data_IF_030248434053
#
_entry.id   IF_030248434053
#
_cell.length_a   1.000
_cell.length_b   1.000
_cell.length_c   1.000
_cell.angle_alpha   90.00
_cell.angle_beta   90.00
_cell.angle_gamma   90.00
#
_symmetry.space_group_name_H-M   'P 1'
#
loop_
_entity.id
_entity.type
_entity.pdbx_description
1 polymer ?
#
# COMPACT_ATOMS: atom_id res chain seq x y z
N UNK A 1 10.95 -12.41 -2.46
CA UNK A 1 9.24 -12.17 -2.53
C UNK A 1 8.88 -12.58 -4.23
N UNK A 2 8.49 -13.45 -4.51
CA UNK A 2 8.56 -14.06 -5.84
C UNK A 2 7.31 -13.57 -6.42
N UNK A 3 6.59 -12.44 -6.51
CA UNK A 3 5.63 -11.76 -6.95
C UNK A 3 5.52 -11.40 -8.82
N UNK A 4 4.51 -11.95 -9.99
CA UNK A 4 4.99 -11.56 -10.78
C UNK A 4 4.46 -10.39 -11.63
N UNK A 5 4.66 -9.93 -12.71
CA UNK A 5 4.41 -8.68 -12.92
C UNK A 5 2.98 -7.79 -12.73
N UNK A 6 1.93 -9.02 -12.91
CA UNK A 6 0.12 -8.87 -12.63
C UNK A 6 0.18 -8.93 -11.26
N UNK A 7 0.90 -9.48 -10.59
CA UNK A 7 0.80 -9.14 -8.82
C UNK A 7 1.09 -8.19 -8.78
N UNK A 8 2.01 -7.33 -9.28
CA UNK A 8 2.33 -6.39 -8.78
C UNK A 8 1.63 -5.53 -9.40
N UNK A 9 1.18 -5.50 -10.57
CA UNK A 9 0.12 -4.16 -10.98
C UNK A 9 -0.81 -4.02 -9.83
N UNK A 10 -1.48 -5.31 -9.57
CA UNK A 10 -2.76 -5.61 -8.98
C UNK A 10 -2.49 -4.96 -7.47
N UNK A 11 -1.22 -5.12 -6.79
CA UNK A 11 -0.65 -4.79 -5.68
C UNK A 11 -0.43 -2.83 -5.77
N UNK A 12 -0.04 -2.77 -6.73
CA UNK A 12 0.11 -0.96 -6.57
C UNK A 12 -1.85 -0.53 -7.11
N UNK A 13 -2.47 -1.21 -7.62
CA UNK A 13 -3.59 -0.76 -8.11
C UNK A 13 -4.44 -0.85 -6.96
N UNK A 14 -4.29 -1.31 -5.52
CA UNK A 14 -5.23 -1.65 -4.51
C UNK A 14 -4.56 -0.73 -3.38
N UNK A 15 -3.24 -0.25 -3.66
CA UNK A 15 -2.28 0.79 -2.69
C UNK A 15 -2.84 2.49 -3.19
N UNK A 16 -3.37 2.42 -4.00
CA UNK A 16 -3.73 3.60 -4.97
C UNK A 16 -5.47 3.64 -4.11
N UNK A 17 -5.59 2.79 -4.18
CA UNK A 17 -6.94 2.76 -3.60
C UNK A 17 -7.38 3.35 -2.47
N UNK A 18 -8.67 4.55 -1.89
CA UNK A 18 -8.56 4.85 -0.61
C UNK A 18 -9.18 3.96 0.15
N UNK A 19 -10.03 3.06 -0.13
CA UNK A 19 -10.63 2.03 0.59
C UNK A 19 -9.52 0.83 0.75
N UNK A 20 -9.15 0.79 0.33
CA UNK A 20 -8.31 -0.77 0.50
C UNK A 20 -7.33 -0.59 1.26
N UNK A 21 -7.70 -1.01 2.56
CA UNK A 21 -6.86 -1.23 3.91
C UNK A 21 -5.20 -1.81 3.07
N UNK A 22 -4.52 -1.65 3.79
CA UNK A 22 -2.56 -2.51 3.87
C UNK A 22 -3.06 -3.60 4.28
N UNK A 23 -4.13 -3.76 5.56
CA UNK A 23 -4.12 -5.32 5.52
C UNK A 23 -4.88 -6.20 4.72
N UNK A 24 -5.53 -5.46 4.04
CA UNK A 24 -6.10 -6.37 2.94
C UNK A 24 -5.24 -6.83 1.87
N UNK A 25 -4.09 -6.41 1.47
CA UNK A 25 -3.03 -6.26 0.62
C UNK A 25 -2.18 -7.62 0.99
N UNK A 26 -2.02 -7.14 2.47
CA UNK A 26 -0.95 -8.21 3.25
C UNK A 26 -1.28 -9.51 3.18
N UNK A 27 -3.00 -9.53 3.44
CA UNK A 27 -3.49 -11.10 3.72
C UNK A 27 -3.61 -11.77 2.47
N UNK A 28 -4.06 -10.79 1.10
CA UNK A 28 -4.03 -11.23 -0.20
C UNK A 28 -2.77 -11.77 -0.51
N UNK A 29 -1.46 -11.24 -0.37
CA UNK A 29 -0.74 -11.23 -1.16
C UNK A 29 0.55 -12.12 -0.09
N UNK A 30 0.44 -12.25 1.43
CA UNK A 30 1.05 -12.28 2.18
C UNK A 30 2.33 -11.28 2.15
N UNK A 31 1.92 -10.18 2.11
CA UNK A 31 3.26 -8.97 2.33
C UNK A 31 2.85 -8.23 4.27
N UNK A 32 3.95 -7.95 4.13
CA UNK A 32 4.04 -6.84 4.91
C UNK A 32 4.09 -5.10 4.62
N UNK A 33 3.63 -4.12 5.51
CA UNK A 33 3.69 -2.65 4.84
C UNK A 33 4.65 -2.35 4.11
N UNK A 34 5.92 -2.75 4.74
CA UNK A 34 7.10 -2.31 4.09
C UNK A 34 7.30 -2.85 2.54
N UNK A 35 6.82 -4.18 3.16
CA UNK A 35 7.29 -5.01 1.03
C UNK A 35 6.49 -3.95 0.26
N UNK A 36 5.02 -3.54 0.57
CA UNK A 36 4.76 -2.92 -0.20
C UNK A 36 4.87 -1.61 -0.64
N UNK A 37 5.41 -0.44 0.23
CA UNK A 37 6.07 0.46 0.36
C UNK A 37 7.29 0.30 -0.81
N UNK A 38 8.30 -0.51 -0.77
CA UNK A 38 9.05 -0.76 -1.63
C UNK A 38 8.65 -1.61 -2.78
N UNK A 39 7.51 -1.94 -3.33
CA UNK A 39 7.06 -1.96 -4.64
C UNK A 39 6.51 -0.48 -5.03
N UNK A 40 5.73 -0.08 -4.16
CA UNK A 40 5.12 1.43 -4.79
C UNK A 40 6.54 2.20 -5.21
N UNK A 41 8.13 2.25 -4.41
CA UNK A 41 8.66 2.78 -4.49
C UNK A 41 9.73 1.89 -6.00
N UNK A 42 9.51 1.42 -6.21
CA UNK A 42 10.59 0.66 -7.50
C UNK A 42 9.82 0.94 -8.49
N UNK A 43 8.62 0.89 -8.02
CA UNK A 43 7.68 0.96 -9.42
C UNK A 43 7.10 1.75 -9.74
N UNK A 44 6.91 3.07 -9.10
CA UNK A 44 6.66 4.26 -9.32
C UNK A 44 7.66 5.84 -9.37
N UNK A 45 7.50 6.21 -10.26
CA UNK A 45 8.42 7.71 -10.37
C UNK A 45 8.54 8.40 -9.21
N UNK A 46 9.69 9.46 -8.51
CA UNK A 46 10.11 9.79 -7.20
C UNK A 46 8.66 10.79 -7.01
N UNK A 47 8.23 11.26 -8.09
CA UNK A 47 6.63 12.43 -7.63
C UNK A 47 5.88 11.84 -7.52
N UNK A 48 5.65 10.38 -8.08
CA UNK A 48 4.30 9.96 -8.29
C UNK A 48 4.33 9.38 -6.67
N UNK A 49 5.69 8.41 -6.15
CA UNK A 49 5.39 7.76 -5.01
C UNK A 49 5.45 9.03 -3.88
N UNK A 50 6.16 9.91 -3.89
CA UNK A 50 5.55 11.32 -3.12
C UNK A 50 4.29 11.50 -2.63
N UNK A 51 3.39 11.43 -3.18
CA UNK A 51 2.12 11.85 -3.91
C UNK A 51 1.75 10.68 -3.03
N UNK A 52 1.85 9.73 -3.50
CA UNK A 52 1.27 8.03 -2.65
C UNK A 52 1.19 8.47 -1.72
N UNK A 53 2.34 8.66 -0.59
CA UNK A 53 2.92 8.54 0.36
C UNK A 53 2.06 9.59 1.29
N UNK A 54 2.17 10.84 0.87
CA UNK A 54 1.31 11.96 1.39
C UNK A 54 -0.16 11.53 1.55
N UNK A 55 -1.04 10.66 0.33
CA UNK A 55 -2.66 10.66 0.41
C UNK A 55 -2.72 9.31 1.26
N UNK A 56 -1.43 8.80 1.25
CA UNK A 56 -1.90 7.45 2.27
C UNK A 56 -1.66 7.86 3.58
N UNK A 57 -1.11 8.74 3.51
CA UNK A 57 -0.51 9.40 6.01
C UNK A 57 -2.22 10.01 5.89
N UNK A 58 -3.07 10.38 5.11
CA UNK A 58 -4.09 11.21 4.67
C UNK A 58 -4.90 10.08 5.15
N UNK A 59 -5.41 9.19 5.01
CA UNK A 59 -6.68 8.11 5.04
C UNK A 59 -6.32 7.21 5.94
N UNK A 60 -7.36 7.20 6.75
CA UNK A 60 -7.88 6.30 8.25
C UNK A 60 -7.53 5.00 7.82
N UNK A 61 -8.40 4.62 6.85
CA UNK A 61 -8.95 3.24 5.86
C UNK A 61 -7.55 2.77 5.99
N UNK A 62 -6.31 3.13 5.28
CA UNK A 62 -5.36 2.64 5.12
C UNK A 62 -4.52 2.12 6.50
N UNK A 63 -4.83 2.62 7.44
CA UNK A 63 -4.22 1.79 8.99
C UNK A 63 -5.13 1.76 9.81
N UNK A 64 -6.05 0.78 9.58
CA UNK A 64 -7.27 -0.30 10.05
C UNK A 64 -6.70 -0.16 11.56
N UNK A 65 -5.48 -0.77 11.84
CA UNK A 65 -5.54 -1.19 12.88
C UNK A 65 -4.80 -0.46 13.86
N UNK A 66 -4.04 0.45 13.22
CA UNK A 66 -3.41 2.21 13.65
C UNK A 66 -4.54 3.14 14.46
N UNK A 67 -5.43 3.09 13.67
CA UNK A 67 -6.86 4.27 13.63
C UNK A 67 -7.47 3.50 15.37
N UNK A 68 -7.15 2.55 15.37
CA UNK A 68 -7.97 1.40 16.45
C UNK A 68 -7.14 1.73 18.12
N UNK A 69 -6.28 2.49 17.91
CA UNK A 69 -5.32 3.03 19.11
C UNK A 69 -5.47 4.43 19.19
N UNK A 70 -6.09 5.06 18.05
CA UNK A 70 -5.75 6.62 18.41
C UNK A 70 -6.97 6.97 19.75
N UNK A 71 -7.53 6.20 19.54
CA UNK A 71 -8.78 6.60 20.19
C UNK A 71 -9.32 6.88 21.56
#
# INVERSE_FOLDING_TARGET
MNLSDIDKDRIIEMAWEDRTPFEAIEYQFGLKENDIRQIMRTSLKESSFKMWRKRVNGKNTKHLLKRSFSV
#
